data_IF_787352296996
#
_entry.id   IF_787352296996
#
_cell.length_a   1.000
_cell.length_b   1.000
_cell.length_c   1.000
_cell.angle_alpha   90.00
_cell.angle_beta   90.00
_cell.angle_gamma   90.00
#
_symmetry.space_group_name_H-M   'P 1'
#
loop_
_entity.id
_entity.type
_entity.pdbx_description
1 polymer ?
#
# COMPACT_ATOMS: atom_id res chain seq x y z
N UNK A 1 -11.27 -43.02 -30.52
CA UNK A 1 -10.76 -41.91 -29.61
C UNK A 1 -11.26 -41.28 -29.47
N UNK A 2 -11.84 -41.02 -28.02
CA UNK A 2 -13.05 -40.19 -27.20
C UNK A 2 -12.29 -39.22 -26.73
N UNK A 3 -12.28 -37.65 -27.45
CA UNK A 3 -11.67 -36.19 -27.00
C UNK A 3 -13.17 -36.53 -25.44
N UNK A 4 -11.68 -36.44 -24.78
CA UNK A 4 -12.15 -35.85 -23.24
C UNK A 4 -12.32 -34.43 -22.83
N UNK A 5 -13.93 -34.21 -23.08
CA UNK A 5 -14.36 -32.71 -23.07
C UNK A 5 -13.50 -32.14 -21.71
N UNK A 6 -12.87 -31.11 -21.81
CA UNK A 6 -12.50 -30.61 -20.44
C UNK A 6 -13.43 -30.26 -19.84
N UNK A 7 -13.85 -30.36 -18.35
CA UNK A 7 -14.58 -29.46 -18.15
C UNK A 7 -14.41 -28.24 -17.41
N UNK A 8 -14.14 -27.29 -18.15
CA UNK A 8 -13.71 -25.76 -17.98
C UNK A 8 -14.17 -25.15 -16.87
N UNK A 9 -15.46 -25.92 -16.29
CA UNK A 9 -16.20 -24.98 -15.10
C UNK A 9 -15.23 -26.30 -13.35
N UNK A 10 -14.86 -27.25 -13.95
CA UNK A 10 -14.17 -28.09 -13.15
C UNK A 10 -12.92 -27.25 -12.88
N UNK A 11 -12.13 -26.65 -13.37
CA UNK A 11 -11.06 -25.92 -13.36
C UNK A 11 -11.48 -24.70 -12.55
N UNK A 12 -12.06 -23.70 -13.81
CA UNK A 12 -12.40 -22.72 -12.63
C UNK A 12 -12.69 -23.10 -11.07
N UNK A 13 -13.62 -23.81 -11.11
CA UNK A 13 -14.19 -24.03 -9.34
C UNK A 13 -12.67 -24.59 -8.62
N UNK A 14 -11.88 -25.28 -9.33
CA UNK A 14 -10.64 -25.93 -8.60
C UNK A 14 -9.77 -24.75 -8.56
N UNK A 15 -9.48 -23.52 -9.09
CA UNK A 15 -8.75 -22.69 -9.22
C UNK A 15 -9.21 -21.46 -7.83
N UNK A 16 -11.07 -21.19 -7.99
CA UNK A 16 -11.73 -20.71 -6.96
C UNK A 16 -11.02 -21.40 -5.80
N UNK A 17 -11.13 -22.49 -5.89
CA UNK A 17 -11.07 -23.67 -4.42
C UNK A 17 -9.67 -23.06 -3.80
N UNK A 18 -8.90 -23.17 -4.58
CA UNK A 18 -7.33 -23.09 -4.19
C UNK A 18 -7.26 -21.52 -3.77
N UNK A 19 -7.70 -20.31 -4.18
CA UNK A 19 -7.17 -18.94 -3.53
C UNK A 19 -8.00 -18.92 -2.29
N UNK A 20 -8.39 -19.61 -2.16
CA UNK A 20 -9.75 -19.70 -0.59
C UNK A 20 -8.67 -19.74 0.64
N UNK A 21 -7.59 -20.75 0.26
CA UNK A 21 -6.51 -21.41 1.04
C UNK A 21 -5.31 -20.72 1.86
N UNK A 22 -5.25 -19.46 1.10
CA UNK A 22 -4.04 -18.41 1.64
C UNK A 22 -4.51 -17.63 2.83
N UNK A 23 -3.97 -18.26 3.91
CA UNK A 23 -4.08 -17.65 5.51
C UNK A 23 -3.25 -15.73 5.24
N UNK A 24 -4.86 -15.33 5.33
CA UNK A 24 -4.65 -13.73 5.16
C UNK A 24 -4.68 -13.42 6.47
N UNK A 25 -3.05 -12.67 6.13
CA UNK A 25 -2.96 -11.80 7.63
C UNK A 25 -3.64 -10.36 7.37
N UNK A 26 -4.15 -9.85 8.05
CA UNK A 26 -4.80 -8.24 7.55
C UNK A 26 -4.21 -7.43 8.63
N UNK A 27 -3.20 -6.81 7.98
CA UNK A 27 -2.77 -5.48 8.81
C UNK A 27 -3.42 -4.06 8.31
N UNK A 28 -3.52 -3.09 8.82
CA UNK A 28 -4.09 -2.34 9.13
C UNK A 28 -3.20 -0.71 8.83
N UNK A 29 -3.52 -0.61 7.59
CA UNK A 29 -3.16 0.65 6.66
C UNK A 29 -2.69 1.75 7.26
N UNK A 30 -1.82 2.80 7.32
CA UNK A 30 -2.53 3.86 7.96
C UNK A 30 -3.45 4.59 7.11
N UNK A 31 -4.18 5.27 7.70
CA UNK A 31 -5.43 5.56 6.90
C UNK A 31 -5.21 7.51 6.91
N UNK A 32 -5.39 8.12 6.36
CA UNK A 32 -5.15 9.73 6.35
C UNK A 32 -6.83 10.75 5.74
N UNK A 33 -7.07 11.64 6.49
CA UNK A 33 -8.32 12.40 5.64
C UNK A 33 -8.11 12.67 4.49
N UNK A 34 -6.91 13.24 4.30
CA UNK A 34 -6.44 14.09 3.14
C UNK A 34 -6.89 12.89 1.97
N UNK A 35 -7.12 11.44 1.90
CA UNK A 35 -6.67 10.82 0.80
C UNK A 35 -7.71 10.80 -0.70
N UNK A 36 -8.42 11.65 -0.62
CA UNK A 36 -8.43 12.16 -2.06
C UNK A 36 -7.76 12.99 -2.96
N UNK A 37 -6.55 13.24 -2.29
CA UNK A 37 -5.53 13.85 -3.30
C UNK A 37 -4.59 13.25 -3.39
N UNK A 38 -4.14 12.16 -3.27
CA UNK A 38 -3.49 10.70 -3.46
C UNK A 38 -3.69 9.34 -3.66
N UNK A 39 -5.52 9.15 -4.28
CA UNK A 39 -5.97 7.94 -4.32
C UNK A 39 -5.49 6.66 -4.67
N UNK A 40 -4.27 7.08 -5.52
CA UNK A 40 -3.77 5.88 -6.11
C UNK A 40 -3.08 5.16 -4.69
N UNK A 41 -2.43 5.63 -3.68
CA UNK A 41 -2.53 5.04 -2.65
C UNK A 41 -3.20 4.01 -2.16
N UNK A 42 -4.60 4.19 -2.09
CA UNK A 42 -5.43 3.23 -1.70
C UNK A 42 -5.85 2.31 -2.65
N UNK A 43 -5.84 2.80 -4.35
CA UNK A 43 -6.17 2.21 -5.22
C UNK A 43 -5.70 2.26 -6.62
N UNK A 44 -4.61 1.27 -6.86
CA UNK A 44 -3.97 1.45 -7.80
C UNK A 44 -4.62 1.82 -9.38
N UNK A 45 -6.02 1.47 -9.28
CA UNK A 45 -6.37 2.19 -10.84
C UNK A 45 -6.81 2.95 -10.80
N UNK A 46 -6.63 4.07 -10.18
CA UNK A 46 -6.48 5.74 -10.28
C UNK A 46 -5.01 6.26 -10.85
N UNK A 47 -4.23 5.19 -10.99
CA UNK A 47 -2.78 5.71 -11.43
C UNK A 47 -3.01 6.03 -13.26
N UNK A 48 -2.47 7.27 -13.58
CA UNK A 48 -2.53 7.75 -14.91
C UNK A 48 -4.10 7.60 -15.15
N UNK A 49 -4.98 7.67 -14.73
CA UNK A 49 -6.66 8.03 -15.12
C UNK A 49 -6.72 9.64 -15.09
N UNK A 50 -6.32 10.52 -14.97
CA UNK A 50 -6.30 11.53 -15.52
C UNK A 50 -5.65 12.09 -16.29
N UNK A 51 -4.93 10.97 -17.46
CA UNK A 51 -4.82 11.65 -18.78
C UNK A 51 -3.40 12.61 -18.68
N UNK A 52 -3.00 13.45 -17.46
CA UNK A 52 -1.75 13.86 -17.38
C UNK A 52 -0.87 13.22 -16.74
N UNK A 53 0.44 13.31 -16.58
CA UNK A 53 1.49 13.37 -15.57
C UNK A 53 1.16 14.26 -14.03
N UNK A 54 1.38 13.52 -12.78
CA UNK A 54 1.34 14.38 -12.16
C UNK A 54 1.97 13.60 -10.66
N UNK A 55 2.28 14.66 -10.41
CA UNK A 55 2.69 14.70 -9.09
C UNK A 55 2.56 15.29 -7.76
N UNK A 56 2.54 14.87 -6.90
CA UNK A 56 1.71 15.15 -5.77
C UNK A 56 2.31 15.01 -4.52
N UNK A 57 2.58 15.79 -3.48
CA UNK A 57 3.15 15.83 -2.49
C UNK A 57 2.07 15.93 -1.08
N UNK A 58 2.37 14.90 -0.22
CA UNK A 58 1.52 15.81 1.13
C UNK A 58 2.07 15.32 2.53
N UNK A 59 1.75 16.23 3.63
CA UNK A 59 2.58 16.25 4.85
C UNK A 59 1.36 16.71 5.65
N UNK A 60 1.59 15.55 6.63
CA UNK A 60 0.35 15.83 7.58
C UNK A 60 1.33 15.77 9.19
N UNK A 61 1.26 17.12 9.93
CA UNK A 61 1.76 16.76 11.53
C UNK A 61 0.24 16.83 12.27
N UNK A 62 0.04 15.66 13.06
CA UNK A 62 -0.96 16.23 14.12
C UNK A 62 -0.52 16.48 15.91
N UNK A 63 -1.16 17.36 16.48
CA UNK A 63 -1.02 17.35 17.50
C UNK A 63 0.87 18.04 18.15
N UNK A 64 0.71 19.45 17.15
CA UNK A 64 1.71 20.42 17.40
C UNK A 64 2.53 20.32 18.86
N UNK A 65 3.71 20.16 18.84
CA UNK A 65 4.21 20.69 20.20
C UNK A 65 4.30 19.46 21.37
N UNK A 66 3.54 18.35 20.77
CA UNK A 66 3.86 17.07 21.51
C UNK A 66 4.77 16.38 21.21
N UNK A 67 6.07 15.29 21.73
CA UNK A 67 6.90 14.63 21.44
C UNK A 67 6.39 13.45 21.31
N UNK A 68 6.64 13.45 19.87
CA UNK A 68 6.13 11.77 19.33
C UNK A 68 5.00 11.69 18.75
N UNK A 69 4.61 12.75 18.44
CA UNK A 69 3.29 13.20 17.78
C UNK A 69 3.43 12.84 16.19
N UNK A 70 2.20 12.12 15.89
CA UNK A 70 2.15 11.21 14.56
C UNK A 70 2.56 12.68 13.35
N UNK A 71 3.60 11.90 12.35
CA UNK A 71 3.57 12.66 11.06
C UNK A 71 3.46 11.90 10.25
N UNK A 72 2.66 12.29 9.39
CA UNK A 72 2.09 11.46 8.21
C UNK A 72 3.20 11.86 6.80
N UNK A 73 4.28 11.36 5.96
CA UNK A 73 4.68 12.05 4.44
C UNK A 73 4.49 11.04 3.37
N UNK A 74 4.08 11.73 2.38
CA UNK A 74 3.48 11.38 0.96
C UNK A 74 3.83 11.56 -0.16
N UNK A 75 4.78 10.54 -0.93
CA UNK A 75 5.07 11.59 -2.27
C UNK A 75 4.28 10.70 -3.32
N UNK A 76 3.79 10.85 -4.03
CA UNK A 76 2.95 10.18 -5.15
C UNK A 76 2.87 10.88 -6.70
N UNK A 77 3.63 10.15 -7.69
CA UNK A 77 3.78 10.35 -8.97
C UNK A 77 2.66 9.15 -9.76
N UNK A 78 2.23 10.09 -10.88
CA UNK A 78 1.90 9.02 -11.80
C UNK A 78 1.36 9.58 -13.56
N UNK A 79 1.51 8.74 -14.03
CA UNK A 79 1.45 9.03 -15.57
C UNK A 79 0.48 8.14 -16.34
N UNK A 80 0.19 8.83 -17.50
CA UNK A 80 -0.37 7.73 -18.83
C UNK A 80 -0.14 7.22 -19.31
N UNK A 81 0.15 6.35 -19.78
CA UNK A 81 0.96 5.59 -20.92
C UNK A 81 0.17 4.99 -22.15
N UNK A 82 1.27 5.31 -23.38
CA UNK A 82 0.65 4.59 -24.35
C UNK A 82 -0.40 5.78 -24.96
N UNK A 83 -0.63 5.47 -26.59
CA UNK A 83 -0.99 6.61 -27.54
C UNK A 83 -2.57 6.43 -26.92
N UNK A 84 -3.16 5.95 -26.41
CA UNK A 84 -4.30 5.66 -26.33
C UNK A 84 -5.49 6.08 -24.85
N UNK A 85 -4.06 6.20 -24.03
CA UNK A 85 -4.09 6.64 -22.49
C UNK A 85 -5.29 5.23 -21.74
N UNK A 86 -4.97 4.23 -22.31
CA UNK A 86 -5.33 3.35 -21.60
C UNK A 86 -5.00 2.57 -20.60
N UNK A 87 -3.40 2.56 -20.19
CA UNK A 87 -2.77 2.62 -19.47
C UNK A 87 -1.92 3.24 -18.39
N UNK A 88 -1.49 3.51 -16.89
CA UNK A 88 -1.27 4.24 -16.11
C UNK A 88 0.27 3.62 -15.30
N UNK A 89 1.15 3.85 -15.23
CA UNK A 89 1.91 3.68 -13.94
C UNK A 89 1.70 4.97 -13.29
N UNK A 90 2.14 3.98 -11.91
CA UNK A 90 1.94 5.04 -10.43
C UNK A 90 3.64 4.62 -9.91
N UNK A 91 4.13 5.79 -8.83
CA UNK A 91 5.12 5.41 -7.74
C UNK A 91 4.69 6.14 -6.84
N UNK A 92 4.69 5.53 -5.27
CA UNK A 92 3.92 6.41 -4.24
C UNK A 92 5.34 6.00 -3.44
N UNK A 93 5.79 6.61 -2.66
CA UNK A 93 6.38 6.83 -1.36
C UNK A 93 5.49 7.40 -0.12
N UNK A 94 5.31 6.63 1.02
CA UNK A 94 4.61 6.87 2.05
C UNK A 94 5.40 6.57 3.54
N UNK A 95 5.59 7.53 4.20
CA UNK A 95 6.16 7.36 5.30
C UNK A 95 5.52 7.77 6.73
N UNK A 96 5.51 7.36 7.52
CA UNK A 96 4.10 7.42 8.97
C UNK A 96 5.11 7.46 10.22
N UNK A 97 5.34 8.32 10.65
CA UNK A 97 5.96 8.21 12.13
C UNK A 97 5.27 8.16 13.43
N UNK A 98 4.92 7.16 13.86
CA UNK A 98 4.10 7.54 15.17
C UNK A 98 4.86 7.28 16.49
N UNK A 99 5.41 8.24 17.39
CA UNK A 99 6.20 7.67 18.60
C UNK A 99 7.57 7.41 17.96
N UNK A 100 8.00 6.09 19.18
CA UNK A 100 8.82 5.27 18.26
C UNK A 100 8.94 4.44 17.31
N UNK A 101 7.73 4.48 16.71
CA UNK A 101 7.61 3.73 15.37
C UNK A 101 7.78 4.93 14.10
N UNK A 102 8.46 3.68 12.96
CA UNK A 102 8.33 4.43 11.65
C UNK A 102 8.53 3.64 10.58
N UNK A 103 7.29 4.11 9.97
CA UNK A 103 6.82 3.11 8.75
C UNK A 103 7.05 3.44 7.71
N UNK A 104 7.80 3.01 6.75
CA UNK A 104 8.29 3.64 5.09
C UNK A 104 7.53 2.35 4.36
N UNK A 105 6.46 3.01 3.35
CA UNK A 105 5.99 2.13 2.32
C UNK A 105 6.57 2.39 0.83
N UNK A 106 7.15 2.05 0.41
CA UNK A 106 7.40 1.90 -1.56
C UNK A 106 6.28 0.94 -2.16
N UNK A 107 6.00 1.72 -3.19
CA UNK A 107 4.46 1.28 -4.04
C UNK A 107 4.82 1.57 -5.10
N UNK A 108 4.82 0.83 -6.35
CA UNK A 108 4.79 0.93 -7.55
C UNK A 108 3.26 0.36 -8.44
N UNK A 109 2.28 1.28 -8.80
CA UNK A 109 1.16 1.34 -9.46
C UNK A 109 0.81 0.51 -11.04
N UNK A 110 0.21 0.04 -11.18
CA UNK A 110 0.17 -0.13 -12.83
C UNK A 110 -1.34 -0.66 -13.24
N UNK A 111 -1.71 0.31 -14.03
CA UNK A 111 -3.74 0.36 -14.20
C UNK A 111 -4.23 0.58 -15.47
N UNK A 112 -4.65 -0.76 -15.63
CA UNK A 112 -5.05 -1.01 -17.28
C UNK A 112 -6.70 -0.35 -17.60
N UNK A 113 -6.71 0.28 -18.32
CA UNK A 113 -8.70 1.20 -18.63
C UNK A 113 -8.89 0.13 -19.69
N UNK A 114 -10.70 -0.04 -19.46
CA UNK A 114 -11.09 -0.75 -20.89
C UNK A 114 -12.33 0.78 -21.13
N UNK A 115 -12.36 1.30 -22.35
CA UNK A 115 -13.23 2.07 -22.57
C UNK A 115 -14.46 1.52 -22.61
N UNK A 116 -15.98 1.88 -22.46
CA UNK A 116 -17.40 1.79 -23.06
C UNK A 116 -17.45 2.87 -23.94
N UNK A 117 -18.62 2.94 -24.41
CA UNK A 117 -19.69 4.09 -24.87
C UNK A 117 -19.68 5.14 -23.74
N UNK A 118 -20.50 4.72 -22.49
CA UNK A 118 -20.93 5.47 -21.61
C UNK A 118 -20.05 5.23 -20.13
N UNK A 119 -18.81 4.36 -19.89
CA UNK A 119 -18.38 4.30 -18.61
C UNK A 119 -17.17 3.61 -19.40
N UNK A 120 -15.88 3.72 -17.70
CA UNK A 120 -14.87 3.03 -18.04
C UNK A 120 -14.24 2.08 -16.51
N UNK A 121 -13.82 0.97 -17.49
CA UNK A 121 -13.58 -0.02 -16.30
C UNK A 121 -12.12 0.08 -16.46
N UNK A 122 -11.51 0.47 -14.80
CA UNK A 122 -9.55 0.14 -14.30
C UNK A 122 -9.66 -1.36 -13.88
N UNK A 123 -8.70 -1.82 -13.87
CA UNK A 123 -7.89 -2.63 -13.38
C UNK A 123 -6.69 -2.22 -12.83
N UNK A 124 -6.44 -2.46 -11.52
CA UNK A 124 -5.17 -1.70 -11.01
C UNK A 124 -4.29 -2.95 -10.47
N UNK A 125 -2.72 -3.26 -10.83
CA UNK A 125 -2.25 -3.67 -10.26
C UNK A 125 -1.33 -3.06 -9.00
N UNK A 126 -0.74 -2.81 -7.55
CA UNK A 126 -0.07 -2.75 -6.96
C UNK A 126 0.68 -3.80 -6.30
N UNK A 127 2.08 -3.60 -6.26
CA UNK A 127 3.25 -4.40 -5.66
C UNK A 127 4.05 -3.27 -4.44
N UNK A 128 4.53 -3.73 -3.43
CA UNK A 128 4.81 -2.53 -2.41
C UNK A 128 6.33 -3.18 -1.84
N UNK A 129 6.91 -2.70 -0.78
CA UNK A 129 7.58 -3.27 0.02
C UNK A 129 7.50 -2.07 0.93
N UNK A 130 7.39 -2.61 2.19
CA UNK A 130 6.98 -1.85 3.58
C UNK A 130 8.22 -1.93 4.54
N UNK A 131 8.82 -1.04 5.12
CA UNK A 131 9.15 -1.27 6.42
C UNK A 131 9.11 -1.03 7.24
N UNK A 132 9.45 -0.84 7.86
CA UNK A 132 8.58 -0.55 9.67
C UNK A 132 10.00 -0.94 10.40
N UNK A 133 10.55 0.16 11.35
CA UNK A 133 11.16 0.31 12.14
C UNK A 133 11.15 0.46 13.54
N UNK A 134 11.36 0.31 14.73
CA UNK A 134 10.63 0.50 16.39
C UNK A 134 12.18 1.11 16.92
N UNK A 135 11.81 2.39 17.43
CA UNK A 135 13.02 2.86 17.89
C UNK A 135 12.85 2.65 19.67
N UNK A 136 13.01 1.59 20.38
CA UNK A 136 13.03 1.13 21.65
C UNK A 136 13.74 2.43 22.62
N UNK A 137 14.54 2.58 21.95
CA UNK A 137 15.33 4.14 22.78
C UNK A 137 14.44 5.31 23.01
N UNK A 138 13.14 5.58 22.31
CA UNK A 138 12.25 6.37 22.66
C UNK A 138 11.24 6.37 23.44
N UNK A 139 11.37 4.71 24.17
CA UNK A 139 10.23 4.82 24.92
C UNK A 139 10.64 5.03 26.68
N UNK A 140 9.87 5.40 27.11
CA UNK A 140 9.83 5.59 28.35
C UNK A 140 9.78 5.04 29.32
N UNK A 141 11.07 4.09 29.42
CA UNK A 141 10.61 2.93 30.67
C UNK A 141 10.89 3.41 32.13
N UNK A 142 9.48 3.17 32.62
CA UNK A 142 9.36 3.46 33.67
C UNK A 142 9.98 2.28 34.61
N UNK A 143 10.59 1.38 34.83
CA UNK A 143 11.40 0.01 35.33
C UNK A 143 12.36 -0.88 34.28
N UNK A 144 13.44 0.24 34.41
CA UNK A 144 14.62 -0.55 34.02
C UNK A 144 15.50 -1.44 34.80
N UNK A 145 14.71 -2.29 35.79
CA UNK A 145 15.12 -3.45 36.26
C UNK A 145 14.55 -4.65 35.37
N UNK A 146 13.27 -4.74 34.46
CA UNK A 146 13.10 -5.56 33.65
C UNK A 146 13.88 -6.48 32.61
N UNK A 147 14.34 -7.32 33.09
CA UNK A 147 15.56 -8.18 32.44
C UNK A 147 14.83 -8.47 30.50
N UNK A 148 13.31 -8.54 30.15
CA UNK A 148 12.95 -8.78 28.92
C UNK A 148 13.11 -7.13 28.28
N UNK A 149 13.83 -6.24 28.91
CA UNK A 149 13.93 -4.89 28.58
C UNK A 149 15.51 -5.14 27.95
N UNK A 150 16.32 -5.37 28.51
CA UNK A 150 17.84 -5.52 28.06
C UNK A 150 17.92 -6.24 26.96
N UNK A 151 17.01 -7.53 27.07
CA UNK A 151 17.09 -8.88 25.84
C UNK A 151 16.62 -8.13 24.73
N UNK A 152 15.64 -7.05 24.76
CA UNK A 152 15.08 -6.32 23.29
C UNK A 152 15.94 -5.78 22.88
N UNK A 153 16.91 -4.77 23.67
CA UNK A 153 17.47 -3.43 23.35
C UNK A 153 18.67 -4.39 22.80
N UNK A 154 19.51 -5.72 23.02
CA UNK A 154 20.09 -6.19 22.35
C UNK A 154 20.11 -6.99 21.66
N UNK A 155 19.23 -7.49 21.17
CA UNK A 155 18.66 -7.77 19.99
C UNK A 155 18.34 -7.31 18.73
N UNK A 156 18.63 -6.37 18.45
CA UNK A 156 18.17 -5.67 17.21
C UNK A 156 17.59 -6.97 16.04
N UNK A 157 15.97 -6.98 15.99
CA UNK A 157 15.34 -7.79 14.62
C UNK A 157 15.82 -6.61 13.50
#
# INVERSE_FOLDING_TARGET
MTKKKLNIWKIIFSILLGLISFSNSAQQEAQFTQYMYATQIFNPAYSGNRGIMSLKFLGRSQWLDIEGAPKTSILAFDTPIGKTENMGLGLSVFNDQIGPVDETNFSIDYAYSIRFMFSKLTFGLKAGLNSMDISFSKLNIYDNTDPYINYVIDNKF
#
